data_IF_728914550381
#
_entry.id   IF_728914550381
#
_cell.length_a   1.000
_cell.length_b   1.000
_cell.length_c   1.000
_cell.angle_alpha   90.00
_cell.angle_beta   90.00
_cell.angle_gamma   90.00
#
_symmetry.space_group_name_H-M   'P 1'
#
loop_
_entity.id
_entity.type
_entity.pdbx_description
1 polymer ?
#
# COMPACT_ATOMS: atom_id res chain seq x y z
N UNK A 1 15.41 20.14 0.81
CA UNK A 1 15.31 20.59 2.16
C UNK A 1 15.05 18.52 2.56
N UNK A 2 15.93 18.30 2.34
CA UNK A 2 15.67 16.44 2.75
C UNK A 2 16.08 15.49 3.88
N UNK A 3 16.86 16.24 4.00
CA UNK A 3 17.88 16.25 5.28
C UNK A 3 17.39 15.09 6.82
N UNK A 4 16.39 15.70 6.92
CA UNK A 4 15.32 15.23 8.19
C UNK A 4 14.84 13.81 8.37
N UNK A 5 15.12 13.24 7.36
CA UNK A 5 13.73 11.89 7.38
C UNK A 5 14.38 10.73 7.72
N UNK A 6 16.75 10.58 7.40
CA UNK A 6 17.13 9.84 7.45
C UNK A 6 17.74 9.63 9.05
N UNK A 7 17.24 10.17 9.96
CA UNK A 7 17.74 10.25 11.56
C UNK A 7 17.80 9.09 12.50
N UNK A 8 16.42 8.20 12.12
CA UNK A 8 16.00 7.11 12.93
C UNK A 8 17.43 6.07 12.06
N UNK A 9 17.48 5.68 10.96
CA UNK A 9 17.71 4.12 10.69
C UNK A 9 19.58 4.37 11.07
N UNK A 10 20.15 5.69 11.00
CA UNK A 10 21.69 5.31 10.72
C UNK A 10 22.37 4.95 11.37
N UNK A 11 21.82 4.68 12.98
CA UNK A 11 22.74 4.54 13.71
C UNK A 11 23.10 3.03 14.64
N UNK A 12 22.55 1.94 13.90
CA UNK A 12 23.02 0.51 14.54
C UNK A 12 23.36 -0.57 13.14
N UNK A 13 24.76 -0.75 13.34
CA UNK A 13 25.05 -1.94 12.62
C UNK A 13 25.51 -3.00 13.16
N UNK A 14 25.29 -3.16 14.37
CA UNK A 14 26.26 -4.39 15.16
C UNK A 14 25.40 -5.25 16.41
N UNK A 15 23.78 -4.93 15.76
CA UNK A 15 22.94 -6.47 16.46
C UNK A 15 22.01 -6.44 15.84
N UNK A 16 21.80 -7.76 14.90
CA UNK A 16 20.67 -8.07 14.18
C UNK A 16 19.50 -7.89 14.35
N UNK A 17 18.98 -7.81 15.67
CA UNK A 17 17.33 -7.81 16.20
C UNK A 17 17.38 -6.65 16.18
N UNK A 18 18.15 -5.23 16.15
CA UNK A 18 17.51 -4.49 16.59
C UNK A 18 17.20 -3.36 15.43
N UNK A 19 18.25 -3.95 14.19
CA UNK A 19 17.78 -3.49 12.89
C UNK A 19 16.45 -3.42 12.11
N UNK A 20 15.84 -4.61 12.71
CA UNK A 20 14.59 -4.61 11.99
C UNK A 20 13.89 -3.85 13.12
N UNK A 21 13.57 -3.82 14.32
CA UNK A 21 12.99 -3.14 14.82
C UNK A 21 13.19 -1.67 14.73
N UNK A 22 14.19 -0.75 14.68
CA UNK A 22 14.20 0.02 14.34
C UNK A 22 14.06 0.96 13.04
N UNK A 23 14.21 -0.56 11.54
CA UNK A 23 13.90 -0.19 10.25
C UNK A 23 12.13 0.13 10.72
N UNK A 24 11.22 -0.84 11.25
CA UNK A 24 10.07 -0.69 11.56
C UNK A 24 9.43 0.43 11.62
N UNK A 25 9.82 1.08 12.76
CA UNK A 25 9.84 2.09 13.70
C UNK A 25 9.90 3.39 12.41
N UNK A 26 11.21 3.51 11.85
CA UNK A 26 11.10 4.59 10.66
C UNK A 26 9.86 4.00 9.95
N UNK A 27 9.64 3.27 9.20
CA UNK A 27 8.68 3.03 8.05
C UNK A 27 7.50 3.43 8.96
N UNK A 28 6.83 2.65 10.13
CA UNK A 28 5.98 3.33 10.59
C UNK A 28 5.60 4.94 10.86
N UNK A 29 6.83 5.78 11.32
CA UNK A 29 6.69 6.60 11.63
C UNK A 29 6.08 7.80 10.31
N UNK A 30 6.63 7.08 8.70
CA UNK A 30 6.81 8.23 7.71
C UNK A 30 5.03 7.26 7.26
N UNK A 31 4.17 6.20 7.58
CA UNK A 31 3.28 6.16 7.95
C UNK A 31 2.10 7.17 8.47
N UNK A 32 2.76 7.59 9.41
CA UNK A 32 1.77 8.31 10.65
C UNK A 32 2.20 9.51 9.66
N UNK A 33 3.12 10.03 9.53
CA UNK A 33 3.94 11.78 8.64
C UNK A 33 3.44 11.61 7.67
N UNK A 34 2.79 10.58 6.79
CA UNK A 34 2.24 10.88 5.19
C UNK A 34 3.30 11.06 4.74
N UNK A 35 5.00 10.65 4.47
CA UNK A 35 5.24 11.15 4.03
C UNK A 35 5.12 11.00 2.44
N UNK A 36 5.83 12.51 1.89
CA UNK A 36 5.41 12.49 0.71
C UNK A 36 3.96 12.71 0.11
N UNK A 37 2.66 12.48 0.92
CA UNK A 37 1.63 11.85 0.89
C UNK A 37 1.10 10.76 0.06
N UNK A 38 2.55 9.75 -0.04
CA UNK A 38 2.24 8.50 -1.09
C UNK A 38 2.54 7.34 -0.02
N UNK A 39 2.96 7.42 1.38
CA UNK A 39 3.52 6.28 2.47
C UNK A 39 1.94 6.65 3.38
N UNK A 40 1.87 5.32 3.64
CA UNK A 40 0.32 5.70 4.65
C UNK A 40 -1.26 5.58 4.20
N UNK A 41 -2.17 5.93 5.11
CA UNK A 41 -3.33 6.31 4.78
C UNK A 41 -3.15 8.04 4.34
N UNK A 42 -4.63 8.24 3.88
CA UNK A 42 -4.83 9.39 3.13
C UNK A 42 -4.38 10.29 1.89
N UNK A 43 -3.30 9.30 1.77
CA UNK A 43 -2.72 9.76 0.02
C UNK A 43 -3.35 8.67 -1.12
N UNK A 44 -2.85 9.07 -2.10
CA UNK A 44 -3.11 8.32 -3.43
C UNK A 44 -4.15 7.13 -3.34
N UNK A 45 -5.60 7.98 -3.80
CA UNK A 45 -6.50 7.18 -3.75
C UNK A 45 -6.49 6.35 -5.07
N UNK A 46 -6.82 5.21 -5.08
CA UNK A 46 -7.31 4.50 -6.69
C UNK A 46 -8.36 4.97 -7.36
N UNK A 47 -8.84 4.59 -8.14
CA UNK A 47 -10.03 4.78 -9.11
C UNK A 47 -11.05 5.02 -8.58
N UNK A 48 -11.22 4.14 -7.29
CA UNK A 48 -12.77 3.72 -6.75
C UNK A 48 -12.59 4.42 -5.62
N UNK A 49 -11.53 5.53 -5.40
CA UNK A 49 -11.29 6.43 -4.30
C UNK A 49 -10.89 5.78 -2.76
N UNK A 50 -10.31 4.80 -2.87
CA UNK A 50 -10.07 3.92 -1.53
C UNK A 50 -8.37 4.19 -1.44
N UNK A 51 -7.87 4.26 -0.68
CA UNK A 51 -6.28 4.23 -0.38
C UNK A 51 -5.96 2.88 -0.04
N UNK A 52 -5.29 1.98 -0.19
CA UNK A 52 -4.67 0.66 -0.21
C UNK A 52 -3.26 1.03 0.16
N UNK A 53 -2.88 0.09 1.03
CA UNK A 53 -1.21 0.37 1.28
C UNK A 53 -0.65 -1.38 0.85
N UNK A 54 0.78 -0.80 0.43
CA UNK A 54 1.53 -2.29 -0.04
C UNK A 54 2.66 -1.69 1.54
N UNK A 55 3.56 -2.75 1.41
CA UNK A 55 4.74 -2.73 2.10
C UNK A 55 5.62 -4.29 2.47
N UNK A 56 6.64 -4.11 2.36
CA UNK A 56 7.24 -5.45 2.80
C UNK A 56 8.25 -5.34 3.40
N UNK A 57 9.01 -6.19 4.43
CA UNK A 57 10.34 -6.59 5.06
C UNK A 57 10.55 -7.88 4.72
N UNK A 58 12.05 -7.64 4.94
CA UNK A 58 12.92 -8.77 5.12
C UNK A 58 14.29 -8.64 6.08
N UNK A 59 14.39 -10.00 6.80
CA UNK A 59 15.23 -10.22 7.60
C UNK A 59 16.32 -10.89 7.01
N UNK A 60 17.77 -9.87 6.83
CA UNK A 60 18.99 -10.29 6.28
C UNK A 60 19.54 -11.35 6.70
N UNK A 61 19.42 -11.72 8.32
CA UNK A 61 20.42 -13.01 9.19
C UNK A 61 19.37 -14.08 8.25
N UNK A 62 17.84 -14.53 8.65
CA UNK A 62 17.21 -14.84 8.45
C UNK A 62 16.76 -15.66 6.66
N UNK A 63 16.45 -14.74 5.96
CA UNK A 63 16.46 -14.55 4.68
C UNK A 63 14.51 -14.93 4.71
N UNK A 64 14.09 -14.72 5.94
CA UNK A 64 12.65 -14.78 5.80
C UNK A 64 12.04 -13.01 5.95
N UNK A 65 10.97 -12.96 4.89
CA UNK A 65 10.13 -12.24 4.33
C UNK A 65 8.69 -12.35 4.48
N UNK A 66 7.79 -10.97 5.55
CA UNK A 66 7.01 -10.67 5.11
C UNK A 66 6.37 -9.85 4.07
N UNK A 67 5.14 -9.81 3.82
CA UNK A 67 4.41 -8.64 2.88
C UNK A 67 3.39 -8.41 2.77
N UNK A 68 2.50 -7.90 2.19
CA UNK A 68 1.08 -7.27 2.83
C UNK A 68 0.83 -6.04 0.88
N UNK A 69 -0.08 -6.35 0.01
CA UNK A 69 -0.21 -5.71 -0.98
C UNK A 69 -2.10 -5.50 -0.75
N UNK A 70 -2.24 -4.74 -1.54
CA UNK A 70 -3.80 -3.89 -1.50
C UNK A 70 -4.49 -4.53 -0.03
N UNK A 71 -3.81 -3.53 1.25
CA UNK A 71 -4.10 -3.72 2.51
C UNK A 71 -4.87 -2.71 2.34
N UNK A 72 -6.49 -3.24 2.96
CA UNK A 72 -7.04 -2.19 3.00
C UNK A 72 -7.99 -2.23 4.48
N UNK A 73 -7.98 -0.99 5.11
CA UNK A 73 -8.30 -0.58 6.26
C UNK A 73 -7.65 -0.49 7.48
N UNK A 74 -6.44 -0.69 7.36
CA UNK A 74 -5.39 -1.09 8.15
C UNK A 74 -4.39 -0.01 8.07
N UNK A 75 -3.71 1.13 9.01
CA UNK A 75 -3.01 2.28 8.89
C UNK A 75 -1.58 2.05 9.03
N UNK A 76 -1.10 0.95 10.10
CA UNK A 76 0.47 0.87 10.23
C UNK A 76 0.35 -0.48 9.20
N UNK A 77 0.73 -0.91 8.16
CA UNK A 77 1.08 -1.40 7.28
C UNK A 77 2.31 -2.25 7.48
N UNK A 78 3.75 -1.55 7.56
CA UNK A 78 4.70 -2.28 7.66
C UNK A 78 4.26 -3.36 9.23
N UNK A 79 3.80 -2.93 10.23
CA UNK A 79 3.50 -3.75 11.62
C UNK A 79 2.88 -4.80 11.02
N UNK A 80 1.77 -5.05 10.20
CA UNK A 80 1.08 -5.72 9.82
C UNK A 80 1.94 -6.96 8.64
N UNK A 81 2.83 -6.18 8.00
CA UNK A 81 3.96 -6.84 7.35
C UNK A 81 4.95 -7.74 8.43
N UNK A 82 5.49 -7.61 9.47
CA UNK A 82 6.06 -7.98 10.12
C UNK A 82 5.58 -9.24 11.11
N UNK A 83 4.20 -9.24 11.05
CA UNK A 83 3.05 -10.08 11.56
C UNK A 83 2.74 -11.48 10.75
N UNK A 84 3.12 -11.17 9.34
CA UNK A 84 3.35 -11.82 8.30
C UNK A 84 4.04 -13.07 8.26
N UNK A 85 5.25 -12.45 8.61
CA UNK A 85 6.46 -12.95 9.05
C UNK A 85 6.65 -13.70 9.79
N UNK A 86 6.61 -13.41 10.92
CA UNK A 86 6.64 -14.01 12.42
C UNK A 86 5.61 -15.22 12.36
N UNK A 87 4.36 -14.86 12.00
CA UNK A 87 2.84 -15.26 12.27
C UNK A 87 2.38 -16.47 11.21
N UNK A 88 3.13 -16.38 10.31
CA UNK A 88 2.57 -17.46 9.35
C UNK A 88 3.85 -17.65 8.12
N UNK A 89 3.61 -19.53 7.73
CA UNK A 89 4.43 -20.17 6.44
C UNK A 89 4.47 -19.57 5.27
N UNK A 90 3.81 -18.32 5.45
CA UNK A 90 3.41 -17.45 3.95
C UNK A 90 4.70 -16.64 3.95
N UNK A 91 4.95 -15.83 3.02
CA UNK A 91 6.09 -14.43 2.22
C UNK A 91 4.72 -13.42 2.50
N UNK A 92 3.55 -13.92 1.52
CA UNK A 92 2.64 -12.06 1.26
C UNK A 92 1.45 -12.81 0.76
N UNK A 93 0.36 -12.03 1.73
CA UNK A 93 -0.91 -11.98 2.05
C UNK A 93 -1.38 -10.61 1.32
N UNK A 94 -2.72 -10.59 0.17
CA UNK A 94 -2.99 -9.32 0.04
C UNK A 94 -4.85 -9.20 0.10
N UNK A 95 -5.06 -7.85 0.05
CA UNK A 95 -6.57 -7.72 -0.07
C UNK A 95 -6.85 -7.83 0.94
N UNK A 96 -7.79 -8.07 0.63
CA UNK A 96 -9.63 -8.14 2.35
C UNK A 96 -8.46 -9.38 3.16
N UNK A 97 -8.17 -10.29 2.70
CA UNK A 97 -7.66 -11.06 3.40
C UNK A 97 -6.20 -10.64 4.42
N UNK A 98 -5.42 -10.09 3.35
CA UNK A 98 -4.52 -9.39 4.32
C UNK A 98 -5.26 -8.75 5.82
N UNK A 99 -6.50 -8.34 5.36
CA UNK A 99 -6.94 -7.06 6.37
C UNK A 99 -7.47 -7.98 7.49
N UNK A 100 -8.26 -9.10 6.78
CA UNK A 100 -9.05 -10.17 8.44
C UNK A 100 -7.84 -11.07 9.19
N UNK A 101 -6.25 -11.02 8.26
CA UNK A 101 -5.50 -11.30 9.14
C UNK A 101 -4.87 -10.25 10.06
N UNK A 102 -4.67 -9.17 9.98
CA UNK A 102 -4.59 -8.28 10.63
C UNK A 102 -5.26 -8.14 11.93
N UNK A 103 -6.79 -7.89 11.59
CA UNK A 103 -7.99 -7.78 12.61
C UNK A 103 -7.89 -9.16 13.46
N UNK A 104 -7.53 -10.57 13.16
CA UNK A 104 -7.01 -11.49 13.97
C UNK A 104 -5.80 -11.53 14.79
N UNK A 105 -4.80 -10.70 14.33
CA UNK A 105 -3.25 -10.52 14.99
C UNK A 105 -3.91 -9.57 16.13
N UNK A 106 -4.93 -9.11 15.95
CA UNK A 106 -5.19 -7.77 17.30
C UNK A 106 -4.98 -6.16 16.57
N UNK A 107 -5.16 -5.82 15.24
CA UNK A 107 -4.72 -4.54 14.73
C UNK A 107 -6.06 -4.34 14.08
N UNK A 108 -6.59 -2.65 14.63
CA UNK A 108 -7.49 -2.25 14.37
C UNK A 108 -7.99 -2.17 12.95
N UNK A 109 -9.05 -2.64 12.45
CA UNK A 109 -9.73 -1.85 11.31
C UNK A 109 -10.37 -0.50 10.93
N UNK A 110 -10.27 0.80 10.37
CA UNK A 110 -10.35 2.01 10.03
C UNK A 110 -10.13 2.39 8.96
N UNK A 111 -10.60 3.19 8.70
CA UNK A 111 -11.45 3.96 7.37
C UNK A 111 -10.03 4.97 6.87
N UNK A 112 -9.37 4.36 5.67
CA UNK A 112 -8.05 5.12 5.43
C UNK A 112 -7.77 6.45 4.73
N UNK A 113 -9.43 6.41 4.43
CA UNK A 113 -9.56 7.82 3.22
C UNK A 113 -9.78 9.15 4.45
N UNK A 114 -8.79 10.25 3.36
CA UNK A 114 -8.79 11.78 4.36
C UNK A 114 -9.89 12.93 3.63
N UNK A 115 -9.88 13.93 4.11
CA UNK A 115 -10.47 14.91 3.30
C UNK A 115 -9.37 15.36 1.98
N UNK A 116 -8.10 15.25 2.55
CA UNK A 116 -6.80 14.99 1.14
C UNK A 116 -7.03 14.27 0.07
N UNK A 117 -7.41 13.31 0.28
CA UNK A 117 -7.61 12.23 -0.70
C UNK A 117 -8.87 11.93 -1.15
N UNK A 118 -9.87 12.59 -0.27
CA UNK A 118 -11.26 12.91 -1.24
C UNK A 118 -11.38 13.62 -2.44
N UNK A 119 -10.28 14.74 -1.52
CA UNK A 119 -9.86 15.99 -2.86
C UNK A 119 -9.50 15.86 -3.84
N UNK A 120 -8.47 14.60 -3.70
CA UNK A 120 -7.43 14.50 -4.82
C UNK A 120 -8.37 13.66 -6.40
N UNK A 121 -9.06 12.72 -5.73
CA UNK A 121 -10.10 11.84 -5.82
C UNK A 121 -11.02 12.51 -6.75
N UNK A 122 -11.76 13.66 -6.39
CA UNK A 122 -12.45 14.96 -7.15
C UNK A 122 -12.29 15.59 -7.89
N UNK A 123 -10.74 16.21 -7.98
CA UNK A 123 -10.55 16.92 -9.03
C UNK A 123 -9.84 15.55 -10.20
N UNK A 124 -9.62 14.74 -10.16
CA UNK A 124 -9.31 13.71 -10.68
C UNK A 124 -10.49 13.49 -11.64
N UNK A 125 -11.78 13.18 -10.94
CA UNK A 125 -13.05 12.56 -11.73
C UNK A 125 -13.55 14.10 -12.74
N UNK A 126 -13.29 15.75 -12.05
CA UNK A 126 -13.75 16.49 -12.51
C UNK A 126 -12.93 16.93 -14.16
N UNK A 127 -11.62 16.63 -13.93
CA UNK A 127 -10.66 16.09 -14.86
C UNK A 127 -10.75 15.08 -16.21
N UNK A 128 -12.63 14.28 -16.12
CA UNK A 128 -12.87 13.26 -16.64
C UNK A 128 -11.49 12.06 -16.85
N UNK A 129 -11.21 11.77 -15.43
CA UNK A 129 -10.28 10.52 -14.81
C UNK A 129 -8.74 10.96 -15.94
N UNK A 130 -8.32 12.07 -15.97
CA UNK A 130 -6.89 12.11 -16.24
C UNK A 130 -5.95 12.18 -14.95
N UNK A 131 -4.69 12.26 -15.24
CA UNK A 131 -4.41 11.06 -16.10
C UNK A 131 -4.81 9.61 -15.29
N UNK A 132 -4.57 8.56 -16.31
CA UNK A 132 -5.02 7.40 -16.12
C UNK A 132 -4.40 6.00 -16.94
N UNK A 133 -4.11 4.82 -16.14
CA UNK A 133 -3.21 3.75 -16.73
C UNK A 133 -4.34 2.99 -17.72
N UNK A 134 -4.92 2.86 -18.26
CA UNK A 134 -5.77 1.92 -19.14
C UNK A 134 -5.05 2.20 -20.70
N UNK A 135 -4.89 1.09 -21.33
CA UNK A 135 -4.81 1.34 -22.87
C UNK A 135 -5.51 0.11 -23.90
N UNK A 136 -5.88 0.61 -24.75
CA UNK A 136 -6.73 -0.59 -25.88
C UNK A 136 -7.82 -0.90 -25.30
N UNK A 137 -8.76 0.06 -24.93
CA UNK A 137 -10.67 -0.38 -24.00
C UNK A 137 -11.08 0.68 -25.33
N UNK A 138 -12.52 0.33 -24.83
CA UNK A 138 -13.42 0.93 -25.89
C UNK A 138 -13.47 2.23 -24.87
N UNK A 139 -14.02 3.37 -25.90
CA UNK A 139 -14.11 4.89 -25.13
C UNK A 139 -12.45 5.04 -25.15
N UNK A 140 -12.19 6.08 -25.54
CA UNK A 140 -10.68 6.65 -25.44
C UNK A 140 -10.22 7.05 -24.06
N UNK A 141 -9.55 6.60 -23.43
CA UNK A 141 -9.34 6.20 -21.78
C UNK A 141 -8.75 7.67 -21.47
N UNK A 142 -7.72 7.85 -23.03
CA UNK A 142 -6.95 9.81 -22.94
C UNK A 142 -8.02 10.91 -22.84
N UNK A 143 -9.69 10.83 -22.96
CA UNK A 143 -10.60 11.39 -22.73
C UNK A 143 -11.52 11.50 -22.10
N UNK A 144 -11.71 10.54 -21.29
CA UNK A 144 -13.30 9.77 -20.76
C UNK A 144 -12.63 8.92 -19.42
N UNK A 145 -13.58 8.92 -18.69
CA UNK A 145 -13.64 7.93 -17.54
C UNK A 145 -14.09 6.48 -17.78
N UNK A 146 -14.08 5.59 -17.33
CA UNK A 146 -14.75 4.17 -17.36
C UNK A 146 -15.91 4.20 -16.83
N UNK A 147 -16.59 3.03 -16.96
CA UNK A 147 -15.51 1.33 -16.67
C UNK A 147 -15.70 1.17 -18.72
N UNK A 148 -14.15 1.00 -18.18
CA UNK A 148 -13.72 0.49 -20.20
C UNK A 148 -13.73 -0.69 -20.17
N UNK A 149 -13.65 -1.46 -21.06
CA UNK A 149 -13.90 -2.65 -21.78
C UNK A 149 -13.29 -3.15 -23.01
N UNK A 150 -12.38 -4.25 -22.96
CA UNK A 150 -11.50 -4.38 -24.06
C UNK A 150 -11.73 -4.15 -25.64
N UNK A 151 -11.10 -3.67 -26.19
CA UNK A 151 -11.50 -3.49 -27.60
C UNK A 151 -11.71 -4.84 -28.41
N UNK A 152 -10.61 -5.85 -28.22
CA UNK A 152 -10.80 -7.15 -28.45
C UNK A 152 -11.90 -8.09 -27.50
N UNK A 153 -12.52 -9.29 -28.16
CA UNK A 153 -12.89 -9.60 -27.08
C UNK A 153 -11.47 -10.14 -26.26
N UNK A 154 -11.93 -10.97 -24.52
CA UNK A 154 -10.79 -11.76 -23.97
C UNK A 154 -10.98 -12.63 -24.50
N UNK A 155 -9.55 -13.41 -24.81
CA UNK A 155 -10.09 -14.51 -25.34
C UNK A 155 -10.00 -15.75 -24.42
N UNK A 156 -11.02 -16.13 -24.50
CA UNK A 156 -11.51 -17.34 -23.33
C UNK A 156 -10.15 -18.27 -23.46
N UNK A 157 -9.81 -18.53 -22.66
CA UNK A 157 -8.71 -19.60 -22.51
C UNK A 157 -9.77 -20.62 -22.15
N UNK A 158 -9.30 -21.70 -22.80
CA UNK A 158 -10.60 -23.17 -22.22
C UNK A 158 -10.04 -23.45 -21.16
N UNK A 159 -10.98 -23.57 -20.54
CA UNK A 159 -10.68 -24.68 -18.83
C UNK A 159 -10.02 -25.73 -18.27
#
# INVERSE_FOLDING_TARGET
>A
MGQKKVAGARRVLEAGSFVLDDFEKGCAQCEIDQCDGNVGYGGSPDENRETTLDDMIMNGNTIEVGAVAQLRRIKNAIVVTRAVMEHTKHTFLVGESASLFAESMGFMREDLTTNRSRSIHSKWLDQSCQPNYWKDVVQDASKSCGPFHPIRGVKKHPR
#
